data_IF_842310511740
#
_entry.id   IF_842310511740
#
_cell.length_a   1.000
_cell.length_b   1.000
_cell.length_c   1.000
_cell.angle_alpha   90.00
_cell.angle_beta   90.00
_cell.angle_gamma   90.00
#
_symmetry.space_group_name_H-M   'P 1'
#
loop_
_entity.id
_entity.type
_entity.pdbx_description
1 polymer ?
#
# COMPACT_ATOMS: atom_id res chain seq x y z
N UNK A 1 -15.06 26.15 0.08
CA UNK A 1 -14.36 25.58 -1.34
C UNK A 1 -14.59 24.10 -0.78
N UNK A 2 -15.39 23.28 -1.37
CA UNK A 2 -15.54 21.50 -1.15
C UNK A 2 -14.35 21.05 -1.35
N UNK A 3 -13.51 20.76 -0.18
CA UNK A 3 -12.47 19.66 -0.75
C UNK A 3 -13.23 18.42 -0.95
N UNK A 4 -13.02 18.58 -2.59
CA UNK A 4 -13.42 17.38 -3.48
C UNK A 4 -13.10 15.87 -2.62
N UNK A 5 -13.71 14.92 -1.88
CA UNK A 5 -13.54 13.89 -1.26
C UNK A 5 -12.60 12.74 -1.96
N UNK A 6 -11.62 12.29 -2.06
CA UNK A 6 -10.44 11.38 -2.58
C UNK A 6 -11.11 10.73 -2.37
N UNK A 7 -11.45 9.99 -4.07
CA UNK A 7 -12.11 8.39 -4.13
C UNK A 7 -10.78 7.54 -3.88
N UNK A 8 -10.82 6.46 -2.79
CA UNK A 8 -10.09 5.38 -2.49
C UNK A 8 -9.99 4.86 -3.82
N UNK A 9 -8.63 4.15 -4.40
CA UNK A 9 -8.64 2.86 -5.70
C UNK A 9 -8.39 1.66 -4.64
N UNK A 10 -9.02 0.76 -5.84
CA UNK A 10 -8.81 -0.50 -5.64
C UNK A 10 -8.51 -1.22 -6.76
N UNK A 11 -7.41 -2.36 -6.22
CA UNK A 11 -6.37 -2.92 -7.41
C UNK A 11 -7.18 -3.34 -8.99
N UNK A 12 -6.70 -2.95 -9.44
CA UNK A 12 -7.05 -3.72 -10.78
C UNK A 12 -6.38 -3.74 -11.89
N UNK A 13 -6.53 -5.02 -12.77
CA UNK A 13 -5.62 -5.87 -13.38
C UNK A 13 -5.72 -7.09 -12.83
N UNK A 14 -6.36 -7.09 -11.32
CA UNK A 14 -5.96 -8.64 -10.39
C UNK A 14 -6.65 -9.61 -10.60
N UNK A 15 -7.14 -10.91 -10.67
CA UNK A 15 -8.36 -11.51 -10.97
C UNK A 15 -8.35 -12.16 -9.42
N UNK A 16 -7.36 -12.49 -8.63
CA UNK A 16 -7.08 -12.99 -7.09
C UNK A 16 -5.79 -13.05 -7.00
N UNK A 17 -5.68 -12.71 -5.10
CA UNK A 17 -4.72 -12.22 -4.48
C UNK A 17 -4.17 -13.19 -2.92
N UNK A 18 -3.74 -14.23 -3.08
CA UNK A 18 -2.65 -14.88 -1.78
C UNK A 18 -2.23 -13.81 -0.52
N UNK A 19 -2.98 -13.48 0.30
CA UNK A 19 -2.66 -12.56 1.52
C UNK A 19 -2.23 -13.43 2.77
N UNK A 20 -1.32 -12.93 3.40
CA UNK A 20 -1.04 -13.62 4.58
C UNK A 20 -0.93 -12.67 5.35
N UNK A 21 -1.63 -12.51 6.37
CA UNK A 21 -1.97 -11.27 7.96
C UNK A 21 -1.62 -12.00 9.24
N UNK A 22 -0.72 -11.68 10.19
CA UNK A 22 -0.57 -11.71 11.46
C UNK A 22 -1.93 -11.75 12.21
N UNK A 23 -2.56 -11.74 13.30
CA UNK A 23 -3.41 -11.48 14.23
C UNK A 23 -3.33 -10.17 14.66
N UNK A 24 -2.62 -9.55 14.74
CA UNK A 24 -2.35 -7.91 15.07
C UNK A 24 -2.15 -7.25 13.84
N UNK A 25 -1.84 -7.39 12.26
CA UNK A 25 -2.09 -7.07 11.27
C UNK A 25 -3.97 -7.31 10.95
N UNK A 26 -4.47 -7.89 10.91
CA UNK A 26 -6.03 -8.47 11.22
C UNK A 26 -7.01 -7.58 11.79
N UNK A 27 -6.74 -7.40 13.38
CA UNK A 27 -7.37 -7.01 14.16
C UNK A 27 -7.06 -5.34 13.50
N UNK A 28 -6.12 -4.67 13.24
CA UNK A 28 -5.97 -3.53 12.95
C UNK A 28 -6.63 -3.31 11.38
N UNK A 29 -6.84 -4.30 10.63
CA UNK A 29 -7.58 -4.10 9.15
C UNK A 29 -8.95 -3.93 9.67
N UNK A 30 -9.55 -4.50 10.56
CA UNK A 30 -10.79 -4.36 10.71
C UNK A 30 -11.69 -2.98 11.58
N UNK A 31 -10.58 -2.70 11.58
CA UNK A 31 -10.67 -1.07 12.51
C UNK A 31 -10.62 -0.09 11.49
N UNK A 32 -11.27 1.10 12.17
CA UNK A 32 -11.23 2.63 11.74
C UNK A 32 -9.59 3.67 11.94
N UNK A 33 -9.16 4.41 10.47
CA UNK A 33 -8.53 5.59 11.25
C UNK A 33 -9.65 6.70 10.62
N UNK A 34 -9.24 7.85 11.78
CA UNK A 34 -10.42 8.82 11.67
C UNK A 34 -8.93 9.74 10.65
N UNK A 35 -9.12 10.70 9.99
CA UNK A 35 -8.30 11.85 9.02
C UNK A 35 -8.56 13.17 10.51
N UNK A 36 -8.03 14.33 9.61
CA UNK A 36 -7.96 15.46 10.46
C UNK A 36 -9.03 16.44 10.08
N UNK A 37 -10.20 15.89 9.56
CA UNK A 37 -11.72 16.22 10.10
C UNK A 37 -12.53 15.84 11.38
N UNK A 38 -11.87 14.69 11.38
CA UNK A 38 -12.41 13.54 12.56
C UNK A 38 -13.43 12.15 11.78
N UNK A 39 -13.07 12.31 10.30
CA UNK A 39 -13.97 11.41 9.68
C UNK A 39 -13.00 10.07 9.84
N UNK A 40 -14.26 9.06 10.17
CA UNK A 40 -13.76 7.27 10.18
C UNK A 40 -13.34 6.68 8.78
N UNK A 41 -12.54 6.27 8.59
CA UNK A 41 -12.10 4.97 7.18
C UNK A 41 -12.04 4.06 7.56
N UNK A 42 -12.57 2.77 7.25
CA UNK A 42 -12.05 1.54 7.94
C UNK A 42 -10.52 1.51 6.97
N UNK A 43 -10.23 0.74 7.70
CA UNK A 43 -8.15 0.57 7.48
C UNK A 43 -8.19 -0.46 6.08
N UNK A 44 -9.20 -1.99 5.87
CA UNK A 44 -9.00 -2.13 4.38
C UNK A 44 -8.93 -1.39 3.62
N UNK A 45 -10.01 -0.19 3.46
CA UNK A 45 -10.17 1.35 2.44
C UNK A 45 -8.27 1.75 2.46
N UNK A 46 -7.83 2.02 3.28
CA UNK A 46 -6.27 2.62 3.16
C UNK A 46 -5.69 1.27 2.46
N UNK A 47 -5.33 0.27 3.61
CA UNK A 47 -4.27 -0.90 2.53
C UNK A 47 -4.95 -1.09 1.02
N UNK A 48 -6.10 -1.38 0.30
CA UNK A 48 -6.50 -1.64 -0.39
C UNK A 48 -5.88 -0.21 -1.09
N UNK A 49 -6.26 0.75 -1.17
CA UNK A 49 -5.64 2.07 -1.69
C UNK A 49 -3.82 1.93 -2.19
N UNK A 50 -3.37 1.82 -0.87
CA UNK A 50 -2.09 1.14 -1.02
C UNK A 50 -2.00 0.07 -1.75
N UNK A 51 -2.50 -1.17 -1.69
CA UNK A 51 -2.42 -1.81 -2.78
C UNK A 51 -2.59 -2.01 -4.17
N UNK A 52 -3.27 -1.09 -4.59
CA UNK A 52 -3.74 -0.41 -6.01
C UNK A 52 -2.57 0.31 -6.51
N UNK A 53 -1.94 1.07 -5.66
CA UNK A 53 -0.72 1.10 -6.30
C UNK A 53 0.35 0.14 -6.91
N UNK A 54 0.47 -0.66 -6.34
CA UNK A 54 1.60 -2.06 -6.25
C UNK A 54 1.38 -2.41 -7.90
N UNK A 55 2.90 -2.49 -8.72
CA UNK A 55 3.14 -2.59 -9.78
C UNK A 55 3.17 -3.79 -9.88
N UNK A 56 1.77 -4.53 -10.89
CA UNK A 56 1.79 -6.19 -10.96
C UNK A 56 3.03 -6.78 -11.76
N UNK A 57 3.59 -6.11 -12.74
CA UNK A 57 4.71 -6.34 -13.56
C UNK A 57 6.14 -5.56 -13.45
N UNK A 58 7.48 -5.78 -13.87
CA UNK A 58 8.21 -4.74 -13.92
C UNK A 58 7.95 -4.17 -14.66
N UNK A 59 8.21 -2.72 -14.25
CA UNK A 59 8.36 -1.35 -15.75
C UNK A 59 8.43 -0.10 -14.94
N UNK A 60 8.33 0.81 -15.41
CA UNK A 60 8.19 2.05 -15.09
C UNK A 60 6.78 2.58 -14.06
N UNK A 61 6.94 2.90 -13.41
CA UNK A 61 6.42 3.64 -12.65
C UNK A 61 5.55 5.34 -12.70
N UNK A 62 4.09 5.15 -13.14
CA UNK A 62 3.16 6.44 -13.78
C UNK A 62 2.84 7.20 -12.64
N UNK A 63 2.67 7.85 -12.59
CA UNK A 63 2.34 9.28 -11.61
C UNK A 63 3.30 10.04 -10.48
N UNK A 64 4.55 9.87 -10.55
CA UNK A 64 5.23 11.01 -10.23
C UNK A 64 6.30 11.44 -11.45
N UNK A 65 6.95 12.57 -10.55
CA UNK A 65 7.55 13.37 -11.86
C UNK A 65 8.64 12.84 -12.51
N UNK A 66 9.27 12.13 -11.66
CA UNK A 66 10.70 11.12 -12.31
C UNK A 66 10.22 9.41 -12.31
N UNK A 67 10.31 9.04 -13.36
CA UNK A 67 9.74 7.65 -13.58
C UNK A 67 10.75 7.06 -12.71
N UNK A 68 10.38 5.71 -12.05
CA UNK A 68 11.26 4.87 -11.45
C UNK A 68 10.42 3.73 -11.92
N UNK A 69 11.75 2.12 -12.88
CA UNK A 69 11.58 1.84 -12.79
C UNK A 69 10.93 -0.03 -11.54
N UNK A 70 9.94 0.20 -11.51
CA UNK A 70 9.39 -0.43 -10.02
C UNK A 70 9.53 -2.16 -10.54
N UNK A 71 9.44 -2.81 -9.62
CA UNK A 71 9.25 -4.46 -9.83
C UNK A 71 8.39 -4.96 -9.46
N UNK A 72 7.92 -5.70 -10.13
CA UNK A 72 6.50 -6.89 -9.85
C UNK A 72 6.55 -6.42 -7.96
N UNK A 73 5.71 -6.08 -7.59
CA UNK A 73 5.09 -6.28 -6.13
C UNK A 73 5.47 -4.74 -5.49
N UNK A 74 6.43 -3.95 -6.17
CA UNK A 74 6.48 -2.64 -5.67
C UNK A 74 5.36 -1.63 -5.84
N UNK A 75 5.16 -0.62 -5.20
CA UNK A 75 4.35 0.48 -4.94
C UNK A 75 5.25 2.16 -5.03
N UNK A 76 5.39 2.70 -5.41
CA UNK A 76 5.90 4.15 -5.17
C UNK A 76 4.90 5.14 -4.71
N UNK A 77 5.65 5.89 -3.68
CA UNK A 77 4.08 6.83 -2.69
C UNK A 77 5.05 8.09 -2.30
N UNK A 78 4.51 8.89 -1.88
CA UNK A 78 4.65 10.23 -1.43
C UNK A 78 3.82 10.55 0.10
N UNK A 79 4.72 11.15 0.99
CA UNK A 79 3.95 11.15 2.20
C UNK A 79 2.98 12.57 1.87
N UNK A 80 3.67 13.57 0.93
CA UNK A 80 2.89 14.63 0.77
C UNK A 80 1.08 14.05 0.08
N UNK A 81 1.49 12.84 -0.66
CA UNK A 81 0.28 12.98 -2.01
C UNK A 81 -0.58 12.07 -0.54
N UNK A 82 0.21 10.98 0.09
CA UNK A 82 -0.82 10.61 0.56
C UNK A 82 -1.79 11.22 1.93
N UNK A 83 -1.13 12.76 2.00
CA UNK A 83 -1.54 13.73 3.37
C UNK A 83 -2.90 14.32 2.26
N UNK A 84 -2.53 14.74 1.28
CA UNK A 84 -3.89 15.13 0.63
C UNK A 84 -4.73 14.14 0.10
N UNK A 85 -4.27 13.34 -0.14
CA UNK A 85 -5.16 12.35 -0.44
C UNK A 85 -6.75 11.76 0.57
N UNK A 86 -5.59 11.51 1.61
CA UNK A 86 -6.17 10.98 2.73
C UNK A 86 -6.74 11.84 4.01
N UNK A 87 -6.68 12.94 3.50
CA UNK A 87 -6.93 14.21 4.34
C UNK A 87 -6.28 13.86 5.92
N UNK A 88 -5.23 13.49 5.73
CA UNK A 88 -4.08 13.25 7.19
C UNK A 88 -3.16 14.06 7.02
N UNK A 89 -2.52 14.52 8.29
CA UNK A 89 -1.46 15.18 8.47
C UNK A 89 0.14 14.68 8.27
N UNK A 90 1.24 14.93 7.39
CA UNK A 90 2.05 13.96 7.57
C UNK A 90 2.65 13.16 8.50
N UNK A 91 2.95 14.03 9.63
CA UNK A 91 3.06 12.76 10.27
C UNK A 91 2.32 12.18 11.34
N UNK A 92 0.97 11.99 10.80
CA UNK A 92 0.40 11.09 10.77
C UNK A 92 0.51 10.01 9.89
N UNK A 93 0.26 10.31 8.89
CA UNK A 93 1.08 9.41 7.45
C UNK A 93 2.04 8.51 7.67
N UNK A 94 3.26 9.33 8.54
CA UNK A 94 4.20 8.52 8.55
C UNK A 94 4.03 7.51 9.78
N UNK A 95 3.72 8.28 10.86
CA UNK A 95 3.25 6.75 11.81
C UNK A 95 2.46 5.47 11.48
N UNK A 96 1.31 5.86 10.22
CA UNK A 96 0.44 4.83 9.64
C UNK A 96 1.43 4.20 9.16
N UNK A 97 2.27 4.47 8.23
CA UNK A 97 3.23 3.53 7.22
C UNK A 97 3.87 2.50 8.44
N UNK A 98 4.52 3.19 9.26
CA UNK A 98 5.69 3.08 10.96
C UNK A 98 4.70 1.76 11.02
N UNK A 99 3.35 2.05 11.60
CA UNK A 99 2.80 0.91 12.00
C UNK A 99 2.44 -0.29 10.98
N UNK A 100 1.99 0.18 9.78
CA UNK A 100 1.96 -0.79 8.55
C UNK A 100 2.67 -1.84 8.54
N UNK A 101 4.36 -1.30 8.74
CA UNK A 101 5.73 -1.93 8.65
C UNK A 101 6.02 -2.89 9.55
N UNK A 102 5.49 -2.67 10.58
CA UNK A 102 5.32 -2.94 12.25
C UNK A 102 4.73 -4.21 12.46
N UNK A 103 3.55 -4.46 11.16
CA UNK A 103 2.49 -5.76 11.25
C UNK A 103 2.92 -6.40 10.52
N UNK A 104 3.94 -6.17 9.35
CA UNK A 104 4.13 -7.17 8.04
C UNK A 104 3.08 -6.78 6.99
N UNK A 105 2.07 -5.73 6.59
CA UNK A 105 1.14 -5.37 5.81
C UNK A 105 1.95 -4.80 4.56
N UNK A 106 3.53 -3.86 4.48
CA UNK A 106 4.40 -3.11 3.76
C UNK A 106 5.21 -3.39 4.45
N UNK A 107 6.29 -3.26 3.91
CA UNK A 107 7.79 -2.40 4.23
C UNK A 107 8.15 -1.16 3.22
N UNK A 108 8.25 -0.20 3.96
CA UNK A 108 8.87 1.47 3.55
C UNK A 108 10.42 1.20 2.78
N UNK A 109 10.90 1.69 1.60
CA UNK A 109 12.21 2.28 1.54
C UNK A 109 12.32 3.41 1.31
N UNK A 110 12.52 4.87 1.77
CA UNK A 110 12.60 5.83 1.27
C UNK A 110 14.39 6.58 1.36
N UNK A 111 14.00 7.05 0.16
CA UNK A 111 14.76 8.04 -0.24
C UNK A 111 14.58 9.22 -0.81
N UNK A 112 16.07 10.47 -1.40
CA UNK A 112 15.88 11.60 -1.56
C UNK A 112 15.39 11.83 -3.03
N UNK A 113 15.32 10.70 -4.01
CA UNK A 113 14.79 10.18 -5.19
C UNK A 113 13.25 10.03 -5.55
N UNK A 114 12.86 8.52 -4.37
CA UNK A 114 11.93 8.41 -4.52
C UNK A 114 11.68 7.54 -3.64
N UNK A 115 10.23 7.29 -2.48
CA UNK A 115 9.74 6.55 -1.23
C UNK A 115 9.18 5.38 -2.50
N UNK A 116 9.29 3.97 -1.96
CA UNK A 116 9.23 2.85 -2.84
C UNK A 116 8.62 2.14 -1.35
N UNK A 117 7.34 1.31 -1.38
CA UNK A 117 6.84 0.08 -0.84
C UNK A 117 6.81 -1.42 -1.35
N UNK A 118 7.47 -2.02 -0.63
CA UNK A 118 6.84 -3.79 -0.74
C UNK A 118 4.95 -4.04 -0.30
N UNK A 119 4.78 -5.12 -0.40
CA UNK A 119 3.48 -6.02 0.42
C UNK A 119 4.04 -7.06 0.66
N UNK A 120 4.88 -7.41 2.08
CA UNK A 120 5.28 -8.40 2.13
C UNK A 120 4.24 -9.51 2.26
N UNK A 121 2.81 -9.02 2.95
CA UNK A 121 1.62 -9.78 3.05
C UNK A 121 1.38 -10.52 2.18
N UNK A 122 0.98 -9.85 0.66
CA UNK A 122 1.11 -10.74 -0.73
C UNK A 122 2.06 -11.86 -0.65
N UNK A 123 1.37 -12.91 -1.16
CA UNK A 123 2.38 -14.64 -1.39
C UNK A 123 2.53 -14.68 -2.61
N UNK A 124 1.51 -13.64 -3.59
CA UNK A 124 1.19 -13.98 -5.11
C UNK A 124 0.02 -13.32 -5.43
N UNK A 125 -0.07 -13.37 -6.39
CA UNK A 125 -1.81 -13.25 -7.67
C UNK A 125 -1.38 -13.40 -9.01
N UNK A 126 -2.76 -13.44 -9.01
CA UNK A 126 -3.41 -13.59 -10.67
C UNK A 126 -3.38 -12.67 -11.38
N UNK A 127 -3.14 -12.69 -12.35
CA UNK A 127 -3.58 -11.37 -13.15
C UNK A 127 -4.72 -11.46 -14.36
N UNK A 128 -5.51 -10.57 -14.30
CA UNK A 128 -6.60 -10.96 -15.44
C UNK A 128 -6.53 -11.53 -16.74
N UNK A 129 -5.05 -11.37 -17.21
CA UNK A 129 -4.99 -12.33 -18.45
C UNK A 129 -4.67 -13.78 -18.14
N UNK A 130 -4.60 -14.02 -16.40
CA UNK A 130 -4.60 -15.57 -16.44
C UNK A 130 -3.00 -15.85 -15.88
N UNK A 131 -1.92 -15.06 -16.13
CA UNK A 131 -0.60 -14.45 -15.65
C UNK A 131 -0.45 -14.66 -14.35
N UNK A 132 0.21 -15.99 -13.25
CA UNK A 132 0.66 -16.12 -12.07
C UNK A 132 1.49 -15.47 -11.47
N UNK A 133 1.82 -14.96 -10.42
CA UNK A 133 3.04 -14.01 -10.18
C UNK A 133 3.12 -14.35 -8.70
N UNK A 134 4.68 -14.70 -8.14
CA UNK A 134 4.96 -15.06 -7.04
C UNK A 134 5.51 -13.46 -6.50
N UNK A 135 5.32 -12.92 -5.33
CA UNK A 135 5.83 -11.96 -4.75
C UNK A 135 7.23 -11.90 -4.50
N UNK A 136 8.39 -11.26 -4.92
CA UNK A 136 9.78 -11.28 -4.34
C UNK A 136 9.86 -10.86 -3.38
N UNK A 137 8.79 -9.80 -2.81
CA UNK A 137 9.30 -9.53 -1.31
C UNK A 137 8.66 -9.84 -0.18
N UNK A 138 8.18 -11.16 -0.03
CA UNK A 138 7.43 -11.94 0.84
C UNK A 138 8.43 -11.76 2.29
N UNK A 139 8.06 -11.70 3.01
CA UNK A 139 9.06 -12.40 4.72
C UNK A 139 8.85 -13.85 5.02
N UNK A 140 9.47 -14.69 4.20
CA UNK A 140 9.97 -15.71 4.68
C UNK A 140 9.70 -15.97 6.64
N UNK A 141 8.53 -16.64 6.88
CA UNK A 141 8.45 -16.65 8.21
C UNK A 141 9.62 -16.73 8.93
N UNK A 142 10.46 -15.91 9.56
CA UNK A 142 11.36 -16.01 10.48
C UNK A 142 11.16 -17.10 11.73
N UNK A 143 11.04 -18.19 11.53
CA UNK A 143 10.34 -19.12 12.61
C UNK A 143 11.38 -18.59 13.95
N UNK A 144 10.31 -18.02 14.70
CA UNK A 144 10.75 -18.03 16.03
C UNK A 144 10.65 -19.08 16.51
#
# INVERSE_FOLDING_TARGET
MDKETYRFMYPAGIASLSLVFSQKALQWLYGTTRDDDGRETVNFILFGDLLARMALTTGEGKGFRRPLTLSAGQAQYSEEQLSAQWNMGRKRIRNLLDALTDMGLIDTHRSRVASVMTFPCVREWRTSDGGCITNPFTHEQREE
#
